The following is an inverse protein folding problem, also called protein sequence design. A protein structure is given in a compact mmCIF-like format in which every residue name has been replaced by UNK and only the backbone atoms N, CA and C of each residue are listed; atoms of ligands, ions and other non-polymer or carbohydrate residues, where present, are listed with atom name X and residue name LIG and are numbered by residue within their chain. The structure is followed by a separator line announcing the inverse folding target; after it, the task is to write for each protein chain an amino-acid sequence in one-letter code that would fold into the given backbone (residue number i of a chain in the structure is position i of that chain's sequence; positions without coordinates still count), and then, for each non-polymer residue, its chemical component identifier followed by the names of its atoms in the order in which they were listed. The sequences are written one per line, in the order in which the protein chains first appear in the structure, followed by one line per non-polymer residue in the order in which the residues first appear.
data_IF_888703619311
#
_entry.id   IF_888703619311
#
_cell.length_a   1.000
_cell.length_b   1.000
_cell.length_c   1.000
_cell.angle_alpha   90.00
_cell.angle_beta   90.00
_cell.angle_gamma   90.00
#
_symmetry.space_group_name_H-M   'P 1'
#
loop_
_entity.id
_entity.type
_entity.pdbx_description
1 polymer ?
#
# COMPACT_ATOMS: atom_id res chain seq x y z
N UNK A 1 -20.30 -8.78 -60.45
CA UNK A 1 -21.23 -9.29 -59.32
C UNK A 1 -20.40 -10.17 -58.16
N UNK A 2 -21.11 -9.08 -57.37
CA UNK A 2 -22.10 -8.37 -56.74
C UNK A 2 -21.51 -9.38 -55.28
N UNK A 3 -21.33 -8.71 -54.32
CA UNK A 3 -22.00 -8.40 -52.81
C UNK A 3 -21.98 -9.40 -51.83
N UNK A 4 -21.71 -9.47 -50.32
CA UNK A 4 -22.21 -8.27 -49.63
C UNK A 4 -21.12 -8.78 -47.98
N UNK A 5 -20.81 -8.00 -47.12
CA UNK A 5 -20.71 -7.08 -46.23
C UNK A 5 -21.89 -7.82 -45.36
N UNK A 6 -21.61 -7.84 -43.90
CA UNK A 6 -21.88 -8.06 -42.62
C UNK A 6 -21.36 -8.49 -41.52
N UNK A 7 -20.43 -8.62 -40.96
CA UNK A 7 -20.88 -7.99 -39.62
C UNK A 7 -21.52 -8.73 -38.03
N UNK A 8 -20.34 -9.66 -37.73
CA UNK A 8 -21.16 -10.16 -36.54
C UNK A 8 -19.95 -10.06 -35.33
N UNK A 9 -20.92 -8.82 -33.96
CA UNK A 9 -20.06 -7.95 -32.75
C UNK A 9 -19.44 -9.23 -32.47
N UNK A 10 -18.31 -9.54 -32.30
CA UNK A 10 -17.93 -10.08 -30.60
C UNK A 10 -18.32 -8.98 -29.62
N UNK A 11 -19.07 -9.70 -28.97
CA UNK A 11 -19.31 -8.92 -27.63
C UNK A 11 -18.21 -9.32 -26.47
N UNK A 12 -17.79 -8.22 -26.12
CA UNK A 12 -17.04 -8.08 -25.03
C UNK A 12 -17.29 -9.00 -23.80
N UNK A 13 -17.07 -10.31 -23.63
CA UNK A 13 -17.06 -11.04 -22.61
C UNK A 13 -16.91 -10.37 -21.10
N UNK A 14 -18.31 -10.41 -20.52
CA UNK A 14 -17.89 -9.80 -19.41
C UNK A 14 -16.53 -10.67 -18.54
N UNK A 15 -15.97 -10.39 -17.76
CA UNK A 15 -15.37 -11.12 -17.00
C UNK A 15 -16.17 -11.27 -15.84
N UNK A 16 -16.19 -12.28 -15.41
CA UNK A 16 -16.92 -12.24 -14.20
C UNK A 16 -16.45 -11.78 -13.28
N UNK A 17 -17.19 -10.50 -12.18
CA UNK A 17 -16.91 -9.74 -11.42
C UNK A 17 -16.09 -10.82 -10.50
N UNK A 18 -14.97 -10.98 -10.39
CA UNK A 18 -14.06 -11.61 -9.81
C UNK A 18 -14.18 -11.85 -8.50
N UNK A 19 -15.19 -12.90 -7.97
CA UNK A 19 -15.38 -12.98 -6.47
C UNK A 19 -14.34 -12.70 -5.56
N UNK A 20 -14.28 -11.63 -4.98
CA UNK A 20 -13.21 -10.59 -4.22
C UNK A 20 -13.37 -11.86 -2.70
N UNK A 21 -12.00 -12.72 -2.84
CA UNK A 21 -11.31 -13.34 -2.14
C UNK A 21 -12.12 -13.79 -0.45
N UNK A 22 -13.22 -14.85 -0.68
CA UNK A 22 -13.16 -15.73 0.87
C UNK A 22 -11.72 -15.04 1.88
N UNK A 23 -11.52 -14.30 3.11
CA UNK A 23 -10.09 -13.59 3.17
C UNK A 23 -9.52 -14.24 3.27
N UNK A 24 -7.76 -13.92 3.06
CA UNK A 24 -6.93 -14.40 3.32
C UNK A 24 -6.85 -13.54 5.34
N UNK A 25 -6.47 -14.87 5.80
CA UNK A 25 -5.99 -14.74 7.21
C UNK A 25 -5.03 -13.18 6.99
N UNK A 26 -5.65 -11.95 8.42
CA UNK A 26 -4.50 -11.44 8.69
C UNK A 26 -3.21 -11.99 9.14
N UNK A 27 -2.19 -11.91 8.07
CA UNK A 27 -1.13 -12.66 8.32
C UNK A 27 0.24 -11.66 9.60
N UNK A 28 0.03 -11.44 10.38
CA UNK A 28 1.09 -11.30 11.52
C UNK A 28 2.13 -12.49 12.20
N UNK A 29 3.35 -12.02 11.65
CA UNK A 29 4.58 -12.21 12.13
C UNK A 29 4.20 -12.63 13.47
N UNK A 30 4.15 -13.90 14.11
CA UNK A 30 4.14 -14.29 15.94
C UNK A 30 4.86 -12.92 16.85
N UNK A 31 6.48 -13.09 15.62
CA UNK A 31 7.09 -11.63 17.02
C UNK A 31 6.40 -10.58 17.29
N UNK A 32 5.68 -10.49 16.28
CA UNK A 32 4.51 -8.98 16.79
C UNK A 32 4.17 -8.83 17.82
N UNK A 33 3.75 -10.19 18.57
CA UNK A 33 3.02 -10.19 20.20
C UNK A 33 3.89 -10.06 20.96
N UNK A 34 5.11 -10.64 20.98
CA UNK A 34 6.11 -10.77 21.50
C UNK A 34 7.46 -9.89 21.87
N UNK A 35 7.66 -9.43 20.51
CA UNK A 35 9.06 -8.70 20.59
C UNK A 35 8.80 -7.16 20.20
N UNK A 36 9.65 -6.75 20.52
CA UNK A 36 9.79 -4.58 20.54
C UNK A 36 8.62 -4.20 21.09
N UNK A 37 8.39 -4.62 22.83
CA UNK A 37 7.36 -3.89 23.73
C UNK A 37 7.82 -2.76 24.33
N UNK A 38 7.35 -1.63 23.97
CA UNK A 38 7.87 -0.46 24.83
C UNK A 38 7.04 -0.32 25.87
N UNK A 39 7.89 -0.30 27.20
CA UNK A 39 7.54 -0.20 28.35
C UNK A 39 8.08 1.53 28.63
N UNK A 40 7.04 2.30 28.38
CA UNK A 40 7.56 3.61 28.16
C UNK A 40 8.09 4.52 29.79
N UNK A 41 7.40 3.99 30.84
CA UNK A 41 8.26 4.53 31.84
C UNK A 41 9.85 4.21 32.48
N UNK A 42 10.10 2.94 31.97
CA UNK A 42 11.19 3.16 31.77
C UNK A 42 12.46 3.31 30.62
N UNK A 43 11.85 3.43 29.46
CA UNK A 43 12.30 4.12 28.25
C UNK A 43 12.75 2.36 27.22
N UNK A 44 12.01 1.20 28.06
CA UNK A 44 12.95 0.20 27.48
C UNK A 44 12.28 -0.57 26.35
N UNK A 45 12.72 -0.98 25.76
CA UNK A 45 12.01 -2.35 24.81
C UNK A 45 11.86 -3.27 25.12
N UNK A 46 11.63 -4.29 25.61
CA UNK A 46 11.60 -5.76 25.58
C UNK A 46 10.67 -7.04 24.93
N UNK A 47 11.37 -7.96 25.07
CA UNK A 47 10.44 -9.42 24.59
C UNK A 47 10.07 -9.45 25.77
N UNK A 48 8.61 -10.14 25.39
CA UNK A 48 7.87 -10.96 26.47
C UNK A 48 6.94 -12.02 26.19
N UNK A 49 7.36 -13.08 26.81
CA UNK A 49 6.55 -14.09 26.44
C UNK A 49 5.48 -14.78 27.67
N UNK A 50 6.43 -14.40 28.69
CA UNK A 50 6.19 -15.13 30.01
C UNK A 50 6.93 -14.00 31.50
N UNK A 51 6.33 -13.94 32.46
CA UNK A 51 6.41 -13.06 33.83
C UNK A 51 8.00 -13.52 34.01
N UNK A 52 8.64 -14.76 33.93
CA UNK A 52 9.32 -15.49 34.23
C UNK A 52 10.54 -15.43 33.12
N UNK A 53 10.51 -14.99 32.09
CA UNK A 53 11.48 -14.83 31.49
C UNK A 53 11.30 -13.39 31.24
N UNK A 54 10.76 -12.10 31.31
CA UNK A 54 11.11 -11.10 31.67
C UNK A 54 11.76 -10.37 32.84
N UNK A 55 11.61 -11.59 34.30
CA UNK A 55 12.61 -11.36 35.38
C UNK A 55 13.92 -11.87 34.95
N UNK A 56 14.16 -12.88 34.28
CA UNK A 56 15.65 -13.51 33.69
C UNK A 56 15.98 -12.39 33.03
N UNK A 57 15.53 -12.20 31.90
CA UNK A 57 16.22 -11.37 30.39
C UNK A 57 16.32 -9.95 30.96
N UNK A 58 15.23 -9.50 31.24
CA UNK A 58 15.19 -7.50 31.28
C UNK A 58 15.44 -7.15 32.92
N UNK A 59 15.10 -8.15 33.85
CA UNK A 59 14.96 -7.66 35.16
C UNK A 59 16.06 -6.90 35.50
N UNK A 60 17.53 -6.81 35.20
CA UNK A 60 18.52 -6.00 35.48
C UNK A 60 18.78 -4.84 35.10
N UNK A 61 17.89 -4.49 33.70
CA UNK A 61 17.73 -3.42 32.82
C UNK A 61 16.58 -2.54 33.36
N UNK A 62 15.56 -3.01 33.87
CA UNK A 62 14.76 -2.57 35.08
C UNK A 62 15.13 -2.05 36.13
N UNK A 63 15.72 -2.73 37.15
CA UNK A 63 16.88 -2.32 38.34
C UNK A 63 17.27 -1.44 38.09
N UNK A 64 18.18 -1.27 36.99
CA UNK A 64 19.08 0.18 36.93
C UNK A 64 18.24 1.25 36.21
N UNK A 65 17.15 1.43 35.69
CA UNK A 65 15.81 2.16 35.49
C UNK A 65 15.06 2.55 36.35
N UNK A 66 14.97 2.25 37.56
CA UNK A 66 14.58 2.37 38.94
C UNK A 66 13.29 1.52 39.44
N UNK A 67 12.90 0.65 38.74
CA UNK A 67 12.48 -0.41 38.81
C UNK A 67 12.39 -1.31 40.07
N UNK A 68 12.71 -1.08 41.66
CA UNK A 68 13.04 -1.87 42.63
C UNK A 68 12.32 -2.64 43.39
N UNK A 69 11.00 -2.32 42.80
CA UNK A 69 10.14 -2.61 44.09
C UNK A 69 9.15 -3.75 42.84
N UNK A 70 8.85 -4.81 44.15
CA UNK A 70 7.11 -6.05 43.26
C UNK A 70 6.09 -5.25 42.86
N UNK A 71 5.99 -3.98 43.20
CA UNK A 71 4.90 -3.45 42.92
C UNK A 71 4.99 -2.38 41.68
N UNK A 72 6.05 -2.23 41.42
CA UNK A 72 6.52 -1.35 40.27
C UNK A 72 6.99 -2.54 39.34
N UNK A 73 7.17 -3.71 39.56
CA UNK A 73 7.53 -4.90 38.43
C UNK A 73 5.91 -5.09 37.80
N UNK A 74 5.23 -5.46 38.85
CA UNK A 74 3.56 -5.47 38.76
C UNK A 74 3.00 -4.53 37.98
N UNK A 75 3.12 -3.38 37.82
CA UNK A 75 3.10 -2.36 36.67
C UNK A 75 3.66 -2.39 35.77
N UNK A 76 4.67 -2.92 35.54
CA UNK A 76 5.68 -3.48 33.98
C UNK A 76 4.93 -4.45 33.48
N UNK A 77 4.56 -5.39 34.08
CA UNK A 77 4.05 -6.23 33.98
C UNK A 77 2.35 -5.96 33.04
N UNK A 78 1.42 -5.34 34.09
CA UNK A 78 -0.05 -4.43 32.97
C UNK A 78 0.47 -4.21 31.89
N UNK A 79 1.83 -3.35 32.39
CA UNK A 79 1.74 -2.51 30.87
C UNK A 79 2.13 -3.56 29.64
N UNK A 80 2.93 -4.06 29.66
CA UNK A 80 3.21 -5.09 29.06
C UNK A 80 2.00 -5.71 28.16
N UNK A 81 1.32 -6.69 28.92
CA UNK A 81 0.16 -6.88 28.70
C UNK A 81 -0.94 -6.57 28.23
N UNK A 82 -1.18 -5.09 28.72
CA UNK A 82 -2.21 -4.29 27.89
C UNK A 82 -1.61 -3.92 26.40
N UNK A 83 -0.54 -3.87 26.14
CA UNK A 83 0.10 -3.73 24.75
C UNK A 83 -0.26 -4.87 23.80
N UNK A 84 0.21 -6.32 24.82
CA UNK A 84 -0.01 -7.86 23.55
C UNK A 84 -1.66 -7.47 23.43
N UNK A 85 -2.33 -7.51 24.46
CA UNK A 85 -3.61 -7.55 24.08
C UNK A 85 -4.36 -6.45 23.02
N UNK A 86 -3.33 -5.12 22.93
CA UNK A 86 -3.98 -4.02 22.00
C UNK A 86 -3.19 -5.07 20.63
N UNK A 87 -2.23 -5.25 20.49
CA UNK A 87 -1.59 -5.80 19.53
C UNK A 87 -3.00 -6.93 19.01
N UNK A 88 -3.32 -7.77 19.63
CA UNK A 88 -4.06 -8.61 19.04
C UNK A 88 -5.38 -7.93 18.86
N UNK A 89 -6.09 -7.03 19.30
CA UNK A 89 -7.35 -6.58 18.98
C UNK A 89 -7.15 -5.74 17.98
N UNK A 90 -5.92 -5.38 17.48
CA UNK A 90 -5.60 -4.54 16.09
C UNK A 90 -5.99 -5.69 14.92
N UNK A 91 -5.82 -7.20 14.96
CA UNK A 91 -6.20 -7.80 14.04
C UNK A 91 -7.49 -7.67 13.78
N UNK A 92 -8.47 -8.15 14.99
CA UNK A 92 -10.00 -8.21 14.72
C UNK A 92 -10.24 -6.80 14.11
N UNK A 93 -9.91 -5.75 14.49
CA UNK A 93 -10.36 -4.41 13.91
C UNK A 93 -10.17 -3.87 12.66
N UNK A 94 -8.48 -4.87 12.21
CA UNK A 94 -8.33 -4.59 11.21
C UNK A 94 -9.57 -5.56 9.70
N UNK A 95 -9.74 -6.72 10.30
CA UNK A 95 -10.74 -7.39 9.87
C UNK A 95 -12.20 -6.66 9.34
N UNK A 96 -12.23 -6.18 10.41
CA UNK A 96 -13.55 -5.84 10.71
C UNK A 96 -14.01 -3.82 9.64
N UNK A 97 -12.57 -2.86 9.95
CA UNK A 97 -12.52 -2.03 9.19
C UNK A 97 -12.72 -2.88 7.28
N UNK A 98 -11.63 -3.29 7.03
CA UNK A 98 -11.83 -3.88 5.86
C UNK A 98 -13.25 -4.30 5.77
N UNK A 99 -14.24 -5.22 5.73
CA UNK A 99 -15.18 -5.24 5.87
C UNK A 99 -16.31 -4.22 5.71
N UNK A 100 -16.17 -3.33 6.43
CA UNK A 100 -17.10 -1.99 6.72
C UNK A 100 -16.31 -1.17 5.25
N UNK A 101 -15.16 -0.81 4.72
CA UNK A 101 -14.55 -0.46 3.93
C UNK A 101 -15.10 -1.03 2.33
N UNK A 102 -14.90 -2.19 2.78
CA UNK A 102 -15.33 -3.22 1.43
C UNK A 102 -16.63 -2.82 0.89
N UNK A 103 -17.71 -2.60 2.29
CA UNK A 103 -19.07 -2.65 2.06
C UNK A 103 -19.48 -1.02 1.92
N UNK A 104 -18.88 -0.32 2.26
CA UNK A 104 -19.59 0.99 2.29
C UNK A 104 -19.08 1.86 1.45
N UNK A 105 -17.68 1.90 1.23
CA UNK A 105 -16.77 2.79 0.33
C UNK A 105 -17.32 2.72 -1.33
N UNK A 106 -17.60 4.30 -1.23
CA UNK A 106 -17.68 4.52 -3.05
C UNK A 106 -16.55 5.17 -3.36
N UNK A 107 -15.78 4.49 -4.38
CA UNK A 107 -14.69 5.75 -5.56
C UNK A 107 -15.57 6.55 -5.49
N UNK A 108 -15.10 7.50 -5.41
CA UNK A 108 -15.65 9.38 -5.65
C UNK A 108 -14.95 9.66 -6.78
N UNK A 109 -14.02 8.66 -7.80
CA UNK A 109 -13.58 9.18 -9.28
C UNK A 109 -13.68 7.42 -9.80
N UNK A 110 -14.10 6.66 -10.14
CA UNK A 110 -14.32 5.45 -9.88
C UNK A 110 -13.82 5.12 -11.61
N UNK A 111 -13.97 6.28 -12.34
CA UNK A 111 -12.73 5.98 -13.64
C UNK A 111 -11.51 6.49 -13.80
N UNK A 112 -10.62 6.93 -12.62
CA UNK A 112 -9.38 7.17 -12.35
C UNK A 112 -8.35 6.07 -11.89
N UNK A 113 -9.11 4.76 -11.49
CA UNK A 113 -8.78 3.43 -11.55
C UNK A 113 -8.54 2.75 -12.30
N UNK A 114 -8.59 2.87 -13.27
CA UNK A 114 -8.34 2.31 -14.25
C UNK A 114 -7.99 3.39 -15.45
N UNK A 115 -6.66 2.60 -15.90
CA UNK A 115 -5.87 3.78 -17.03
C UNK A 115 -6.99 3.73 -18.36
N UNK A 116 -7.24 5.09 -18.67
CA UNK A 116 -7.54 5.09 -20.22
C UNK A 116 -6.61 6.00 -21.09
N UNK A 117 -6.86 6.02 -22.75
CA UNK A 117 -5.89 6.29 -23.27
C UNK A 117 -6.08 8.04 -23.49
N UNK A 118 -7.46 8.14 -23.01
CA UNK A 118 -8.08 9.69 -22.68
C UNK A 118 -7.04 10.27 -21.55
N UNK A 119 -6.87 9.68 -20.65
CA UNK A 119 -6.22 10.62 -19.75
C UNK A 119 -4.20 10.64 -19.92
N UNK A 120 -4.50 10.33 -21.00
CA UNK A 120 -2.59 10.57 -21.45
C UNK A 120 -2.62 11.59 -21.93
N UNK A 121 -1.83 12.66 -21.98
CA UNK A 121 -1.69 14.01 -23.04
C UNK A 121 -1.24 12.94 -24.41
N UNK A 122 -1.76 14.07 -25.31
CA UNK A 122 -1.70 13.56 -26.93
C UNK A 122 -0.36 13.43 -27.60
N UNK A 123 0.77 14.50 -26.89
CA UNK A 123 1.70 14.18 -26.56
C UNK A 123 2.59 12.89 -26.62
N UNK A 124 2.11 12.45 -25.40
CA UNK A 124 2.53 11.32 -24.96
C UNK A 124 2.17 9.90 -25.42
N UNK A 125 1.07 10.08 -26.10
CA UNK A 125 0.04 9.04 -27.18
C UNK A 125 1.37 9.04 -28.35
N UNK A 126 1.83 10.28 -29.01
CA UNK A 126 2.30 10.57 -30.31
C UNK A 126 3.71 9.87 -30.00
N UNK A 127 4.60 9.96 -28.70
CA UNK A 127 6.02 9.11 -28.43
C UNK A 127 5.64 7.99 -28.29
N UNK A 128 4.92 7.70 -27.75
CA UNK A 128 4.60 5.86 -27.67
C UNK A 128 3.77 5.46 -29.14
N UNK A 129 3.54 5.77 -30.02
CA UNK A 129 3.73 5.74 -31.45
C UNK A 129 4.53 5.39 -32.05
N UNK A 130 5.39 6.57 -31.60
CA UNK A 130 6.69 6.51 -32.46
C UNK A 130 7.79 5.67 -32.29
N UNK A 131 7.74 5.00 -30.81
CA UNK A 131 8.65 4.27 -29.73
C UNK A 131 8.18 2.94 -30.43
N UNK A 132 6.91 2.50 -30.64
CA UNK A 132 6.60 1.30 -31.56
C UNK A 132 6.56 1.05 -32.86
N UNK A 133 7.05 2.04 -33.34
CA UNK A 133 7.00 2.39 -34.93
C UNK A 133 8.26 0.98 -35.42
N UNK A 134 8.44 0.75 -36.45
CA UNK A 134 9.72 0.25 -37.30
C UNK A 134 10.18 1.56 -37.37
N UNK A 135 11.73 1.60 -37.54
CA UNK A 135 12.92 2.74 -37.31
C UNK A 135 12.89 3.50 -36.69
N UNK A 136 12.16 3.38 -35.22
CA UNK A 136 12.34 4.04 -34.39
C UNK A 136 13.76 4.02 -33.70
N UNK A 137 14.11 5.50 -32.89
CA UNK A 137 15.72 5.36 -32.69
C UNK A 137 16.12 6.53 -32.04
N UNK A 138 17.00 6.81 -30.87
CA UNK A 138 17.07 7.90 -30.11
C UNK A 138 16.82 9.33 -30.42
N UNK A 139 17.79 9.50 -32.21
CA UNK A 139 17.81 10.63 -32.34
C UNK A 139 16.48 11.48 -33.01
N UNK A 140 15.84 10.71 -33.02
CA UNK A 140 14.21 11.03 -33.77
C UNK A 140 13.28 10.78 -32.57
N UNK A 141 13.38 10.19 -31.38
CA UNK A 141 12.41 10.27 -30.12
C UNK A 141 12.89 11.93 -29.58
N UNK A 142 13.72 12.15 -29.90
CA UNK A 142 14.46 13.54 -29.11
C UNK A 142 13.94 15.19 -29.53
N UNK A 143 13.04 14.32 -30.71
CA UNK A 143 12.32 15.50 -31.23
C UNK A 143 11.10 15.54 -30.61
N UNK A 144 10.38 14.26 -29.82
CA UNK A 144 8.75 14.42 -29.07
C UNK A 144 9.69 15.12 -27.62
N UNK A 145 10.89 15.38 -26.99
CA UNK A 145 10.93 15.54 -25.80
C UNK A 145 11.90 16.85 -25.54
N UNK A 146 11.19 17.76 -24.77
CA UNK A 146 11.69 18.86 -24.26
C UNK A 146 13.18 18.75 -23.69
N UNK A 147 14.56 19.10 -23.95
CA UNK A 147 15.96 19.02 -22.96
C UNK A 147 15.12 19.97 -21.81
N UNK A 148 15.61 19.86 -20.80
CA UNK A 148 15.69 20.88 -19.52
C UNK A 148 16.64 21.57 -18.92
N UNK A 149 17.82 21.02 -19.64
CA UNK A 149 19.38 21.27 -19.54
C UNK A 149 19.98 20.22 -20.90
N UNK A 150 21.56 20.94 -20.63
CA UNK A 150 22.48 20.30 -21.10
C UNK A 150 23.29 18.91 -20.58
N UNK A 151 22.26 18.57 -19.37
CA UNK A 151 22.34 17.02 -19.23
C UNK A 151 21.27 16.31 -19.64
N UNK A 152 21.09 15.37 -19.97
CA UNK A 152 20.35 14.34 -20.03
C UNK A 152 18.93 14.04 -19.59
N UNK A 153 18.27 15.03 -19.45
CA UNK A 153 16.95 15.71 -18.68
C UNK A 153 16.01 16.11 -19.43
N UNK A 154 15.24 15.00 -19.72
CA UNK A 154 14.04 15.47 -20.11
C UNK A 154 12.61 16.22 -19.90
N UNK A 155 11.68 16.99 -20.55
CA UNK A 155 10.30 16.88 -20.30
C UNK A 155 8.91 16.94 -21.30
N UNK A 156 8.53 15.91 -20.88
CA UNK A 156 7.05 15.99 -21.45
C UNK A 156 5.97 15.68 -20.47
N UNK A 157 4.77 15.86 -21.11
CA UNK A 157 3.24 15.68 -20.34
C UNK A 157 3.44 14.42 -20.82
N UNK A 158 2.89 13.93 -19.54
CA UNK A 158 2.06 12.49 -19.38
C UNK A 158 0.68 12.05 -19.55
N UNK A 159 0.29 12.97 -18.78
CA UNK A 159 -1.22 12.97 -18.42
C UNK A 159 -1.88 13.97 -18.74
N UNK A 160 -3.54 14.76 -19.18
CA UNK A 160 -4.22 15.71 -19.12
C UNK A 160 -4.63 16.51 -17.83
N UNK A 161 -4.56 17.75 -18.21
CA UNK A 161 -4.60 18.39 -16.78
C UNK A 161 -6.09 17.69 -16.26
N UNK A 162 -6.99 17.35 -16.63
CA UNK A 162 -8.39 16.96 -16.39
C UNK A 162 -8.03 15.59 -15.58
N UNK A 163 -7.39 14.97 -16.21
CA UNK A 163 -6.67 13.52 -15.70
C UNK A 163 -6.25 14.04 -14.13
N UNK A 164 -5.32 14.92 -14.34
CA UNK A 164 -4.67 15.35 -12.97
C UNK A 164 -5.75 15.54 -11.61
N UNK A 165 -6.33 16.66 -12.20
CA UNK A 165 -7.09 17.33 -11.28
C UNK A 165 -8.32 15.74 -10.63
N UNK A 166 -8.70 15.35 -11.29
CA UNK A 166 -9.58 14.32 -11.03
C UNK A 166 -8.91 13.21 -9.62
N UNK A 167 -7.42 12.93 -9.89
CA UNK A 167 -6.68 12.06 -9.66
C UNK A 167 -6.58 12.81 -7.91
N UNK A 168 -6.05 13.47 -8.03
CA UNK A 168 -5.42 14.58 -6.81
C UNK A 168 -7.03 14.87 -5.63
N UNK A 169 -8.24 15.19 -6.59
CA UNK A 169 -9.82 15.40 -5.82
C UNK A 169 -10.04 14.35 -4.78
#
# INVERSE_FOLDING_TARGET
PISRLAEGRASPARLPAGNMSAGRPFLACACFFSDNIFVGRYGLHVRYRDEGQLRRDHGRALRERGCRSEEEFRAVLREIEAEVQRRKQLIHQSVERKAIISKCYKQKHPEVYILQDSFLAPEFLAVVRYCTSPGAHLHGLLHYLESFSDKRIYRLPVFTEEFCQAFVD
#
